data_IF_941622835859
#
_entry.id   IF_941622835859
#
_cell.length_a   1.000
_cell.length_b   1.000
_cell.length_c   1.000
_cell.angle_alpha   90.00
_cell.angle_beta   90.00
_cell.angle_gamma   90.00
#
_symmetry.space_group_name_H-M   'P 1'
#
loop_
_entity.id
_entity.type
_entity.pdbx_description
1 polymer ?
#
# COMPACT_ATOMS: atom_id res chain seq x y z
N UNK A 1 29.71 20.62 20.07
CA UNK A 1 28.42 20.59 21.12
C UNK A 1 27.56 19.62 20.23
N UNK A 2 27.34 18.72 21.34
CA UNK A 2 26.77 17.54 21.04
C UNK A 2 25.25 17.41 20.45
N UNK A 3 24.30 17.86 19.65
CA UNK A 3 23.26 18.09 19.06
C UNK A 3 22.74 15.90 19.38
N UNK A 4 22.29 15.90 20.35
CA UNK A 4 21.63 14.84 20.91
C UNK A 4 20.15 15.02 20.11
N UNK A 5 19.97 14.12 19.37
CA UNK A 5 18.71 13.67 18.82
C UNK A 5 18.07 13.00 19.40
N UNK A 6 17.05 13.61 21.10
CA UNK A 6 16.61 12.86 21.58
C UNK A 6 15.15 12.56 20.92
N UNK A 7 15.02 10.86 20.65
CA UNK A 7 14.00 10.63 19.66
C UNK A 7 12.85 10.63 20.98
N UNK A 8 12.13 11.19 21.30
CA UNK A 8 11.17 11.18 21.57
C UNK A 8 10.08 10.49 21.32
N UNK A 9 9.16 9.79 22.48
CA UNK A 9 8.15 8.97 22.27
C UNK A 9 7.40 10.00 21.16
N UNK A 10 7.45 11.17 20.97
CA UNK A 10 6.46 12.15 20.25
C UNK A 10 6.92 12.37 19.12
N UNK A 11 8.23 12.35 18.79
CA UNK A 11 9.03 12.02 17.29
C UNK A 11 8.21 10.93 16.46
N UNK A 12 8.79 9.94 17.69
CA UNK A 12 8.75 8.39 16.94
C UNK A 12 7.18 8.40 16.76
N UNK A 13 6.02 8.88 16.91
CA UNK A 13 4.54 8.35 16.56
C UNK A 13 4.48 9.54 15.42
N UNK A 14 5.08 10.65 15.43
CA UNK A 14 5.19 11.19 14.06
C UNK A 14 5.29 11.08 12.95
N UNK A 15 6.94 10.39 13.08
CA UNK A 15 7.13 9.70 11.85
C UNK A 15 6.62 8.48 11.28
N UNK A 16 5.92 7.96 12.24
CA UNK A 16 5.33 6.95 12.10
C UNK A 16 3.99 7.13 11.14
N UNK A 17 3.45 8.13 11.56
CA UNK A 17 2.05 8.78 10.67
C UNK A 17 2.55 9.15 9.54
N UNK A 18 3.48 10.21 9.14
CA UNK A 18 4.78 11.12 8.05
C UNK A 18 4.71 9.45 7.16
N UNK A 19 5.42 8.62 7.58
CA UNK A 19 5.74 7.38 6.85
C UNK A 19 4.40 6.92 6.07
N UNK A 20 3.68 6.47 7.16
CA UNK A 20 1.88 5.80 6.05
C UNK A 20 1.48 7.14 5.51
N UNK A 21 1.82 8.13 5.43
CA UNK A 21 1.07 9.41 4.32
C UNK A 21 1.86 9.55 3.13
N UNK A 22 3.38 9.35 3.37
CA UNK A 22 4.03 9.43 2.51
C UNK A 22 3.88 8.23 1.31
N UNK A 23 3.92 6.60 1.71
CA UNK A 23 3.21 5.55 1.25
C UNK A 23 1.96 5.57 0.65
N UNK A 24 0.69 6.10 1.56
CA UNK A 24 -0.65 6.60 0.63
C UNK A 24 -0.68 7.20 -0.38
N UNK A 25 0.07 8.42 0.19
CA UNK A 25 0.28 8.94 -1.17
C UNK A 25 0.76 8.79 -2.62
N UNK A 26 2.42 8.03 -2.26
CA UNK A 26 2.96 7.34 -3.73
C UNK A 26 1.92 6.42 -4.43
N UNK A 27 1.14 5.36 -3.27
CA UNK A 27 0.18 4.43 -3.88
C UNK A 27 -1.46 5.38 -4.38
N UNK A 28 -1.58 6.12 -3.71
CA UNK A 28 -2.58 6.94 -4.32
C UNK A 28 -2.37 7.92 -5.60
N UNK A 29 -1.06 8.43 -6.27
CA UNK A 29 -0.62 9.13 -7.35
C UNK A 29 -0.37 8.11 -8.19
N UNK A 30 -0.41 6.95 -8.16
CA UNK A 30 -0.14 5.60 -9.17
C UNK A 30 -1.41 5.88 -10.40
N UNK A 31 -1.24 5.84 -11.75
CA UNK A 31 -2.19 5.64 -12.12
C UNK A 31 -2.89 4.74 -12.46
N UNK A 32 -1.73 3.54 -12.54
CA UNK A 32 -2.42 1.95 -12.95
C UNK A 32 -2.99 1.78 -11.60
N UNK A 33 -2.63 2.06 -10.65
CA UNK A 33 -2.80 1.35 -9.36
C UNK A 33 -4.46 2.13 -9.08
N UNK A 34 -4.80 3.52 -9.54
CA UNK A 34 -6.20 4.16 -9.13
C UNK A 34 -6.98 3.07 -10.72
N UNK A 35 -6.34 3.02 -11.79
CA UNK A 35 -7.50 1.96 -12.76
C UNK A 35 -7.61 0.76 -12.52
N UNK A 36 -6.89 0.10 -11.45
CA UNK A 36 -6.82 -1.30 -10.99
C UNK A 36 -8.12 -1.43 -10.10
N UNK A 37 -8.11 -0.14 -9.09
CA UNK A 37 -8.94 -0.41 -8.30
C UNK A 37 -10.71 -0.35 -8.11
N UNK A 38 -10.53 0.65 -9.61
CA UNK A 38 -11.61 1.04 -10.25
C UNK A 38 -12.43 0.71 -10.75
N UNK A 39 -12.00 0.18 -12.53
CA UNK A 39 -12.67 -0.57 -12.99
C UNK A 39 -12.51 -2.06 -12.66
N UNK A 40 -14.05 -2.43 -12.49
CA UNK A 40 -14.16 -3.78 -12.63
C UNK A 40 -14.59 -4.43 -13.62
N UNK A 41 -13.23 -4.40 -14.61
CA UNK A 41 -13.03 -5.54 -15.99
C UNK A 41 -11.73 -6.05 -15.92
N UNK A 42 -11.90 -7.07 -17.12
CA UNK A 42 -11.07 -8.22 -17.03
C UNK A 42 -9.41 -7.64 -17.59
N UNK A 43 -9.65 -6.34 -18.18
CA UNK A 43 -8.54 -5.52 -18.29
C UNK A 43 -8.09 -3.83 -17.86
N UNK A 44 -8.15 -3.73 -16.59
CA UNK A 44 -8.81 -2.34 -16.36
C UNK A 44 -7.27 -1.16 -16.59
N UNK A 45 -6.18 -1.65 -16.90
CA UNK A 45 -4.94 -1.21 -17.93
C UNK A 45 -5.21 -0.87 -19.12
N UNK A 46 -6.22 -1.10 -20.27
CA UNK A 46 -6.51 -0.62 -21.54
C UNK A 46 -7.62 0.32 -21.57
N UNK A 47 -7.92 1.08 -22.65
CA UNK A 47 -8.31 2.41 -22.96
C UNK A 47 -9.97 1.52 -22.88
N UNK A 48 -10.28 0.53 -23.43
CA UNK A 48 -11.20 -0.77 -23.54
C UNK A 48 -11.15 -1.57 -22.65
N UNK A 49 -12.18 -1.79 -21.90
CA UNK A 49 -12.58 -2.78 -21.20
C UNK A 49 -13.56 -3.37 -20.71
N UNK A 50 -12.97 -5.27 -20.74
CA UNK A 50 -14.63 -5.65 -20.87
C UNK A 50 -15.14 -6.27 -19.79
N UNK A 51 -16.08 -5.66 -19.21
CA UNK A 51 -17.08 -6.26 -18.30
C UNK A 51 -17.10 -7.64 -18.08
N UNK A 52 -17.41 -8.30 -16.94
CA UNK A 52 -17.59 -9.29 -16.64
C UNK A 52 -19.03 -9.79 -17.16
N UNK A 53 -20.19 -8.85 -17.23
CA UNK A 53 -21.51 -8.88 -17.61
C UNK A 53 -20.77 -8.90 -19.76
N UNK A 54 -19.51 -8.98 -20.26
CA UNK A 54 -18.98 -8.99 -20.83
C UNK A 54 -19.54 -7.64 -22.46
N UNK A 55 -20.18 -6.79 -21.19
CA UNK A 55 -20.49 -5.09 -21.92
C UNK A 55 -18.38 -4.66 -21.89
N UNK A 56 -18.68 -3.92 -23.46
CA UNK A 56 -17.26 -2.96 -23.46
C UNK A 56 -17.88 -1.37 -22.64
N UNK A 57 -16.86 -1.47 -21.79
CA UNK A 57 -16.27 0.24 -21.05
C UNK A 57 -15.56 0.94 -21.31
N UNK A 58 -15.65 2.12 -21.72
CA UNK A 58 -14.42 2.90 -21.96
C UNK A 58 -13.96 3.43 -20.76
N UNK A 59 -12.77 2.89 -20.80
CA UNK A 59 -11.95 3.37 -19.66
C UNK A 59 -11.03 4.49 -19.87
N UNK A 60 -10.85 5.48 -18.91
CA UNK A 60 -10.41 6.68 -18.69
C UNK A 60 -9.62 7.19 -17.82
N UNK A 61 -8.18 7.99 -17.50
CA UNK A 61 -7.65 8.11 -16.71
C UNK A 61 -8.54 8.26 -15.43
N UNK A 62 -8.34 7.74 -13.90
CA UNK A 62 -8.94 7.93 -12.77
C UNK A 62 -8.54 9.01 -12.08
N UNK A 63 -8.97 9.97 -11.30
CA UNK A 63 -8.36 10.84 -10.81
C UNK A 63 -8.28 10.66 -9.42
N UNK A 64 -7.23 11.17 -8.92
CA UNK A 64 -7.22 10.63 -6.79
C UNK A 64 -8.87 10.95 -6.22
N UNK A 65 -9.69 12.14 -6.57
CA UNK A 65 -10.81 12.32 -6.02
C UNK A 65 -11.61 11.54 -6.05
N UNK A 66 -11.60 10.69 -7.56
CA UNK A 66 -12.86 9.80 -7.66
C UNK A 66 -12.42 8.73 -6.84
N UNK A 67 -11.13 8.58 -6.27
CA UNK A 67 -10.59 7.24 -5.31
C UNK A 67 -10.95 7.55 -4.13
N UNK A 68 -10.35 8.86 -3.88
CA UNK A 68 -10.81 8.96 -2.25
C UNK A 68 -12.42 9.23 -2.15
N UNK A 69 -13.41 9.86 -2.86
CA UNK A 69 -14.83 9.45 -3.09
C UNK A 69 -15.03 8.35 -2.60
N UNK A 70 -14.51 7.34 -3.47
CA UNK A 70 -14.99 5.63 -3.00
C UNK A 70 -14.77 5.18 -2.36
N UNK A 71 -13.17 5.51 -1.28
CA UNK A 71 -12.49 4.97 -0.48
C UNK A 71 -11.84 3.35 -0.82
N UNK A 72 -11.34 3.81 -1.89
CA UNK A 72 -10.79 2.73 -2.95
C UNK A 72 -9.86 2.43 -2.62
N UNK A 73 -8.86 3.79 -2.01
CA UNK A 73 -7.37 3.42 -1.12
C UNK A 73 -7.65 4.02 -0.11
N UNK A 74 -7.34 3.47 1.01
CA UNK A 74 -7.24 4.03 2.75
C UNK A 74 -6.40 4.12 3.06
N UNK A 75 -5.89 4.81 4.29
CA UNK A 75 -4.89 4.97 5.37
C UNK A 75 -5.55 4.26 6.32
N UNK A 76 -6.64 4.43 6.57
CA UNK A 76 -7.50 3.72 7.82
C UNK A 76 -7.50 2.02 7.87
N UNK A 77 -6.76 1.60 8.98
CA UNK A 77 -6.53 0.24 9.01
C UNK A 77 -8.43 -0.64 8.40
N UNK A 78 -7.79 -1.85 8.00
CA UNK A 78 -8.57 -2.79 7.23
C UNK A 78 -8.97 -3.80 8.66
N UNK A 79 -10.48 -3.41 9.41
CA UNK A 79 -11.05 -4.87 10.13
C UNK A 79 -11.52 -5.78 9.55
N UNK A 80 -11.32 -6.74 10.06
CA UNK A 80 -12.64 -8.29 9.73
C UNK A 80 -13.84 -8.36 10.09
N UNK A 81 -14.13 -7.32 10.94
CA UNK A 81 -15.36 -7.65 11.27
C UNK A 81 -16.64 -6.70 10.64
N UNK A 82 -16.14 -5.91 9.77
CA UNK A 82 -16.55 -5.43 8.14
C UNK A 82 -17.48 -6.10 7.57
N UNK A 83 -18.10 -6.36 7.20
CA UNK A 83 -18.73 -7.07 5.77
C UNK A 83 -17.90 -6.54 4.25
N UNK A 84 -17.12 -6.51 3.56
CA UNK A 84 -16.24 -5.98 2.79
C UNK A 84 -17.39 -5.44 1.65
N UNK A 85 -17.87 -4.15 1.31
CA UNK A 85 -18.51 -4.33 0.16
C UNK A 85 -17.34 -4.73 -0.77
N UNK A 86 -18.77 -5.21 -2.36
CA UNK A 86 -18.06 -6.16 -3.27
C UNK A 86 -17.33 -4.96 -4.21
N UNK A 87 -16.26 -4.80 -3.79
CA UNK A 87 -15.24 -3.79 -4.32
C UNK A 87 -13.89 -3.85 -4.53
N UNK A 88 -13.12 -3.84 -5.43
CA UNK A 88 -11.54 -3.90 -5.03
C UNK A 88 -11.07 -2.60 -3.99
N UNK A 89 -10.45 -2.86 -3.22
CA UNK A 89 -9.76 -1.82 -2.98
C UNK A 89 -8.78 -1.93 -1.52
N UNK A 90 -7.91 -0.92 -1.21
CA UNK A 90 -6.34 -0.92 -0.67
C UNK A 90 -6.37 -0.64 1.24
N UNK A 91 -6.37 -1.22 1.52
CA UNK A 91 -5.55 -0.68 3.28
C UNK A 91 -4.77 -0.64 3.72
N UNK A 92 -4.26 0.47 4.23
CA UNK A 92 -2.67 0.75 4.91
C UNK A 92 -3.41 0.68 6.60
N UNK A 93 -2.06 -0.47 6.89
CA UNK A 93 -2.07 -0.60 8.32
C UNK A 93 -0.37 -0.82 8.67
N UNK A 94 0.18 0.40 9.82
CA UNK A 94 1.06 0.38 10.73
C UNK A 94 0.84 -0.63 12.22
N UNK A 95 0.64 -2.20 12.41
CA UNK A 95 -0.10 -2.86 13.71
C UNK A 95 1.22 -2.64 14.28
N UNK A 96 2.32 -2.68 14.03
CA UNK A 96 3.29 -2.47 15.18
C UNK A 96 4.47 -2.28 14.87
N UNK A 97 5.29 -1.58 15.74
CA UNK A 97 6.46 -0.99 16.18
C UNK A 97 7.41 -1.59 16.74
N UNK A 98 8.62 -1.41 16.51
CA UNK A 98 9.55 -1.58 17.89
C UNK A 98 10.71 -1.06 18.40
N UNK A 99 10.79 0.74 18.80
CA UNK A 99 11.73 1.80 18.53
C UNK A 99 12.66 1.42 19.64
N UNK A 100 12.79 0.23 20.27
CA UNK A 100 13.91 -0.26 21.55
C UNK A 100 15.46 0.24 20.88
N UNK A 101 15.55 -0.65 20.08
CA UNK A 101 17.29 -0.80 19.84
C UNK A 101 17.45 -1.26 18.25
N UNK A 102 16.00 -1.40 17.24
CA UNK A 102 16.06 -1.56 15.82
C UNK A 102 15.93 -0.77 15.06
N UNK A 103 14.53 0.28 15.55
CA UNK A 103 13.98 1.11 15.04
C UNK A 103 13.04 0.17 13.82
N UNK A 104 12.09 -0.87 13.94
CA UNK A 104 11.53 -1.45 13.05
C UNK A 104 10.36 -0.92 13.35
N UNK A 105 9.44 -0.96 11.98
CA UNK A 105 7.89 -1.12 11.65
C UNK A 105 7.60 -1.63 11.23
N UNK A 106 6.14 -2.17 10.87
CA UNK A 106 5.61 -3.47 9.89
C UNK A 106 4.32 -2.41 9.39
N UNK A 107 4.44 -2.18 8.49
CA UNK A 107 3.20 -1.88 7.45
C UNK A 107 2.55 -2.94 6.74
N UNK A 108 1.16 -3.19 7.14
CA UNK A 108 0.66 -3.98 6.63
C UNK A 108 -0.26 -3.35 5.47
N UNK A 109 -0.03 -3.75 4.10
CA UNK A 109 -0.98 -3.50 2.80
C UNK A 109 -2.01 -4.98 2.64
N UNK A 110 -3.14 -4.53 2.92
CA UNK A 110 -4.65 -5.59 2.87
C UNK A 110 -5.20 -4.88 1.68
N UNK A 111 -5.26 -6.12 0.21
CA UNK A 111 -5.73 -5.99 -0.87
C UNK A 111 -7.16 -6.68 -0.92
N UNK A 112 -7.92 -5.97 -1.10
CA UNK A 112 -9.89 -6.98 -1.15
C UNK A 112 -9.93 -6.63 -2.73
N UNK A 113 -10.26 -8.17 -3.11
CA UNK A 113 -10.84 -8.06 -4.57
C UNK A 113 -11.91 -8.77 -4.35
N UNK A 114 -12.91 -8.77 -4.98
CA UNK A 114 -14.75 -9.17 -5.21
C UNK A 114 -13.61 -10.63 -6.33
N UNK A 115 -13.97 -11.84 -5.54
CA UNK A 115 -13.38 -13.16 -6.66
C UNK A 115 -14.51 -12.86 -7.74
N UNK A 116 -15.36 -12.35 -8.49
CA UNK A 116 -15.92 -12.13 -9.87
C UNK A 116 -14.74 -11.07 -10.07
N UNK A 117 -13.79 -10.74 -9.99
CA UNK A 117 -13.13 -9.29 -10.49
C UNK A 117 -11.30 -9.98 -10.50
N UNK A 118 -11.30 -10.76 -9.89
CA UNK A 118 -9.61 -11.40 -9.47
C UNK A 118 -8.92 -12.05 -10.60
N UNK A 119 -9.41 -12.38 -11.69
CA UNK A 119 -8.72 -12.85 -13.13
C UNK A 119 -9.01 -11.92 -13.98
N UNK A 120 -7.95 -11.16 -14.28
CA UNK A 120 -7.96 -10.38 -15.44
C UNK A 120 -7.44 -11.05 -16.73
N UNK A 121 -6.72 -10.16 -17.66
CA UNK A 121 -6.01 -10.41 -18.72
C UNK A 121 -4.81 -10.95 -18.45
N UNK A 122 -3.92 -10.46 -17.42
CA UNK A 122 -2.60 -10.70 -17.63
C UNK A 122 -2.18 -11.47 -16.30
N UNK A 123 -3.51 -11.69 -15.14
CA UNK A 123 -3.25 -12.63 -14.18
C UNK A 123 -4.21 -12.48 -12.63
N UNK A 124 -3.56 -12.23 -11.70
CA UNK A 124 -4.74 -12.11 -10.59
C UNK A 124 -4.36 -11.07 -9.93
N UNK A 125 -5.91 -10.07 -10.60
CA UNK A 125 -5.44 -8.53 -9.85
C UNK A 125 -4.86 -8.39 -8.58
N UNK A 126 -5.24 -8.96 -7.43
CA UNK A 126 -4.99 -8.99 -6.06
C UNK A 126 -3.07 -8.63 -6.26
N UNK A 127 -2.54 -9.68 -7.22
CA UNK A 127 -1.14 -9.85 -6.86
C UNK A 127 -0.51 -8.77 -8.22
N UNK A 128 -1.22 -8.59 -8.86
CA UNK A 128 -0.74 -7.26 -9.96
C UNK A 128 -0.65 -5.83 -8.88
N UNK A 129 -1.40 -5.59 -8.40
CA UNK A 129 -2.17 -4.49 -7.30
C UNK A 129 -1.03 -4.48 -6.30
N UNK A 130 -0.40 -5.66 -5.99
CA UNK A 130 0.46 -5.85 -4.27
C UNK A 130 2.36 -5.76 -4.98
N UNK A 131 2.37 -6.20 -6.34
CA UNK A 131 3.45 -5.82 -7.31
C UNK A 131 3.71 -4.15 -7.58
N UNK A 132 2.54 -4.11 -7.72
CA UNK A 132 2.87 -2.44 -8.13
C UNK A 132 3.07 -1.70 -6.90
N UNK A 133 2.21 -1.97 -6.08
CA UNK A 133 3.01 -1.71 -4.63
C UNK A 133 4.57 -1.63 -4.57
N UNK A 134 4.72 -2.88 -4.63
CA UNK A 134 6.11 -3.03 -3.95
C UNK A 134 7.28 -2.41 -4.50
N UNK A 135 6.76 -2.28 -6.30
CA UNK A 135 7.48 -1.41 -7.16
C UNK A 135 7.58 0.25 -6.59
N UNK A 136 6.46 0.46 -6.28
CA UNK A 136 6.56 1.75 -5.50
C UNK A 136 7.34 2.06 -4.04
N UNK A 137 6.96 0.92 -3.42
CA UNK A 137 7.73 1.15 -1.95
C UNK A 137 9.52 0.94 -2.31
N UNK A 138 9.62 0.12 -3.33
CA UNK A 138 11.46 0.07 -3.79
C UNK A 138 11.99 1.25 -4.01
N UNK A 139 10.69 2.43 -5.33
CA UNK A 139 10.90 3.83 -5.61
C UNK A 139 11.59 4.51 -4.19
N UNK A 140 10.42 4.51 -3.12
CA UNK A 140 10.41 5.00 -1.97
C UNK A 140 11.83 5.30 -1.86
N UNK A 141 12.56 3.81 -1.38
CA UNK A 141 13.32 3.61 -0.72
C UNK A 141 14.88 4.49 -1.80
N UNK A 142 14.88 4.07 -2.66
CA UNK A 142 16.10 5.16 -3.99
C UNK A 142 15.86 6.77 -4.04
N UNK A 143 14.67 6.97 -3.88
CA UNK A 143 14.34 8.25 -4.05
C UNK A 143 14.96 9.21 -2.52
N UNK A 144 14.85 8.28 -1.46
CA UNK A 144 15.16 8.99 -0.32
C UNK A 144 14.45 10.14 -0.08
N UNK A 145 13.08 10.03 0.06
CA UNK A 145 12.50 11.11 -0.25
C UNK A 145 12.25 11.28 1.23
N UNK A 146 13.02 10.66 2.26
CA UNK A 146 12.64 10.86 3.57
C UNK A 146 13.41 11.11 4.50
N UNK A 147 14.64 11.16 3.73
CA UNK A 147 15.81 11.63 4.38
C UNK A 147 15.96 12.91 5.40
N UNK A 148 15.61 13.95 4.85
CA UNK A 148 15.40 15.46 5.95
C UNK A 148 14.86 14.80 7.30
N UNK A 149 13.16 14.13 7.19
CA UNK A 149 12.36 13.79 8.34
C UNK A 149 12.46 12.53 8.96
N UNK A 150 12.50 11.46 8.24
CA UNK A 150 12.43 9.81 8.71
C UNK A 150 14.09 9.29 8.88
N UNK A 151 14.62 9.70 7.81
CA UNK A 151 16.05 8.90 7.52
C UNK A 151 15.67 7.86 6.35
N UNK A 152 17.03 7.08 6.41
CA UNK A 152 17.06 6.18 4.94
C UNK A 152 16.07 5.02 5.80
N UNK A 153 15.29 4.93 4.71
CA UNK A 153 13.72 4.08 5.01
C UNK A 153 14.47 3.15 3.66
N UNK A 154 14.01 1.49 4.64
CA UNK A 154 13.91 0.59 3.71
C UNK A 154 12.98 -0.40 4.16
N UNK A 155 12.60 -1.04 2.83
CA UNK A 155 11.06 -1.83 2.79
C UNK A 155 11.60 -3.54 2.11
N UNK A 156 11.06 -4.51 3.66
CA UNK A 156 11.30 -5.97 3.03
C UNK A 156 9.59 -6.51 3.17
N UNK A 157 9.55 -7.15 2.33
CA UNK A 157 8.74 -8.24 2.36
C UNK A 157 8.99 -9.38 3.12
N UNK A 158 8.32 -9.39 4.41
CA UNK A 158 8.56 -10.39 4.99
C UNK A 158 7.71 -11.45 4.86
N UNK A 159 6.29 -11.22 5.10
CA UNK A 159 5.43 -12.16 4.73
C UNK A 159 4.29 -11.52 3.76
N UNK A 160 3.54 -12.89 3.17
CA UNK A 160 2.36 -12.57 2.88
C UNK A 160 1.40 -13.82 3.19
N UNK A 161 0.22 -13.44 3.12
CA UNK A 161 -0.99 -14.34 3.32
C UNK A 161 -2.64 -13.67 2.20
N UNK A 162 -2.81 -15.26 1.73
CA UNK A 162 -4.38 -14.73 0.97
C UNK A 162 -5.28 -15.62 1.41
N UNK A 163 -6.32 -15.51 1.31
CA UNK A 163 -7.32 -15.78 1.58
C UNK A 163 -8.48 -15.31 1.60
N UNK A 164 -9.69 -16.08 1.80
CA UNK A 164 -11.25 -15.36 1.50
C UNK A 164 -11.79 -14.95 2.80
N UNK A 165 -12.58 -13.69 2.28
CA UNK A 165 -13.09 -13.01 3.90
C UNK A 165 -14.53 -13.64 3.99
N UNK A 166 -15.53 -13.71 2.91
CA UNK A 166 -16.69 -13.91 3.43
C UNK A 166 -17.27 -15.47 3.34
N UNK A 167 -17.88 -15.90 4.13
CA UNK A 167 -18.83 -16.99 4.39
C UNK A 167 -18.98 -17.29 2.72
N UNK A 168 -19.62 -16.47 2.05
CA UNK A 168 -20.07 -16.37 0.84
C UNK A 168 -18.51 -16.61 0.12
N UNK A 169 -18.01 -16.91 0.14
CA UNK A 169 -16.37 -16.77 -0.83
C UNK A 169 -16.47 -15.54 -1.75
N UNK A 170 -16.72 -14.92 -1.31
CA UNK A 170 -17.10 -13.54 -2.30
C UNK A 170 -16.35 -12.34 -2.59
N UNK A 171 -14.96 -12.54 -1.96
CA UNK A 171 -13.92 -11.94 -1.87
C UNK A 171 -12.47 -12.28 -1.34
N UNK A 172 -11.74 -12.38 -1.87
CA UNK A 172 -9.69 -12.61 -1.79
C UNK A 172 -9.51 -11.12 -0.68
N UNK A 173 -8.85 -11.32 0.11
CA UNK A 173 -7.99 -11.08 0.95
C UNK A 173 -6.07 -11.40 0.55
N UNK A 174 -5.73 -10.36 0.11
CA UNK A 174 -3.86 -10.69 -0.02
C UNK A 174 -3.51 -9.43 0.80
N UNK A 175 -2.84 -9.82 2.28
CA UNK A 175 -2.12 -9.09 2.99
C UNK A 175 -0.83 -9.40 2.80
N UNK A 176 -0.21 -8.14 2.38
CA UNK A 176 1.32 -8.46 2.31
C UNK A 176 1.85 -7.43 3.33
N UNK A 177 2.74 -8.24 4.16
CA UNK A 177 3.60 -7.72 5.87
C UNK A 177 5.07 -6.93 5.18
N UNK A 178 5.30 -5.95 5.11
CA UNK A 178 6.72 -5.30 5.60
C UNK A 178 7.02 -4.97 6.18
N UNK A 179 8.45 -5.27 6.68
CA UNK A 179 9.20 -4.93 8.03
C UNK A 179 9.94 -3.51 6.76
N UNK A 180 10.11 -2.79 8.19
CA UNK A 180 10.46 -0.99 7.86
C UNK A 180 11.61 -0.91 8.36
N UNK A 181 12.83 -1.28 7.95
CA UNK A 181 14.01 -0.06 8.92
C UNK A 181 14.60 0.86 8.79
N UNK A 182 14.29 1.54 9.56
CA UNK A 182 14.33 3.43 9.78
C UNK A 182 16.02 3.03 10.34
N UNK A 183 17.05 3.60 9.59
CA UNK A 183 17.72 3.84 9.48
C UNK A 183 19.13 5.16 9.69
N UNK A 184 18.79 5.74 11.29
CA UNK A 184 19.33 6.71 11.48
C UNK A 184 20.75 7.69 10.98
N UNK A 185 20.20 8.95 10.08
CA UNK A 185 21.20 9.88 9.48
C UNK A 185 22.37 9.62 9.81
N UNK A 186 22.91 9.91 11.05
CA UNK A 186 24.50 9.38 11.38
C UNK A 186 24.89 8.29 11.64
N UNK A 187 24.64 7.68 10.50
CA UNK A 187 25.22 6.17 10.23
C UNK A 187 25.81 6.14 9.12
N UNK A 188 25.96 7.18 8.34
CA UNK A 188 25.78 6.99 7.16
C UNK A 188 27.09 7.81 6.59
N UNK A 189 27.54 8.56 7.07
CA UNK A 189 28.80 9.43 8.08
C UNK A 189 29.77 8.70 8.24
N UNK A 190 30.61 8.15 7.48
CA UNK A 190 32.11 7.62 7.89
C UNK A 190 32.43 6.25 7.18
N UNK A 191 32.90 6.16 5.59
CA UNK A 191 33.87 5.41 5.72
C UNK A 191 34.50 6.41 4.45
N UNK A 192 35.67 7.20 4.38
CA UNK A 192 36.95 7.58 4.27
C UNK A 192 37.96 6.45 4.36
#
# INVERSE_FOLDING_TARGET
MNSKYEFTISNKLKNCSMLLDYVYEKVLNNSEIRRMVYYDTRNPLDDIGVGFDGKTIQQKEVSVKQVREKELISPLGFTLDIDPELKTAIYFNLPKGNFSYNHMLYLDVNILCPTQYIITSTGRRDFEIGQMIANELDRLCVENEFSEDIGNVEFELVDFENTRLSKTNSVMWLKCRYKIGLVPIDRVIKHD
#
